data_IF_946633696335
#
_entry.id   IF_946633696335
#
_cell.length_a   1.000
_cell.length_b   1.000
_cell.length_c   1.000
_cell.angle_alpha   90.00
_cell.angle_beta   90.00
_cell.angle_gamma   90.00
#
_symmetry.space_group_name_H-M   'P 1'
#
loop_
_entity.id
_entity.type
_entity.pdbx_description
1 polymer ?
#
# COMPACT_ATOMS: atom_id res chain seq x y z
N UNK A 1 4.68 -6.67 0.71
CA UNK A 1 5.39 -7.68 -0.72
C UNK A 1 6.54 -6.90 -1.06
N UNK A 2 7.41 -7.13 -1.74
CA UNK A 2 8.64 -6.88 -1.80
C UNK A 2 8.66 -6.63 -3.63
N UNK A 3 8.57 -5.12 -4.25
CA UNK A 3 8.35 -4.64 -5.25
C UNK A 3 9.29 -4.00 -6.41
N UNK A 4 10.14 -3.08 -5.91
CA UNK A 4 11.10 -2.54 -6.40
C UNK A 4 12.08 -2.16 -5.29
N UNK A 5 13.40 -1.98 -6.12
CA UNK A 5 14.65 -1.40 -5.62
C UNK A 5 15.10 -0.10 -6.49
N UNK A 6 14.79 1.38 -6.05
CA UNK A 6 15.62 2.07 -6.75
C UNK A 6 16.90 2.95 -5.53
N UNK A 7 17.85 3.12 -5.83
CA UNK A 7 18.53 4.20 -5.79
C UNK A 7 18.59 3.67 -3.83
N UNK A 8 18.78 2.40 -3.65
CA UNK A 8 18.73 1.80 -2.42
C UNK A 8 17.72 2.24 -1.61
N UNK A 9 16.12 2.38 -2.35
CA UNK A 9 15.27 2.31 -1.66
C UNK A 9 14.13 1.32 -2.31
N UNK A 10 13.20 0.80 -1.91
CA UNK A 10 12.45 -0.28 -1.49
C UNK A 10 11.24 -0.16 -1.79
N UNK A 11 10.27 -0.26 -2.02
CA UNK A 11 9.02 -0.07 -2.04
C UNK A 11 8.13 -1.18 -2.17
N UNK A 12 7.47 -1.22 -1.27
CA UNK A 12 6.22 -2.37 -0.68
C UNK A 12 5.11 -2.10 -0.70
N UNK A 13 4.38 -3.28 -1.19
CA UNK A 13 2.72 -3.08 -1.01
C UNK A 13 2.10 -3.45 0.10
N UNK A 14 0.95 -3.17 0.60
CA UNK A 14 0.33 -3.97 2.16
C UNK A 14 -1.13 -3.74 1.27
N UNK A 15 -2.14 -5.11 1.58
CA UNK A 15 -3.30 -4.88 1.28
C UNK A 15 -4.23 -4.27 2.43
N UNK A 16 -4.47 -3.25 2.94
CA UNK A 16 -4.69 -2.48 4.04
C UNK A 16 -4.39 -1.14 4.01
N UNK A 17 -5.05 -0.54 4.59
CA UNK A 17 -5.01 1.62 4.41
C UNK A 17 -4.04 1.35 6.09
N UNK A 18 -2.85 1.16 5.57
CA UNK A 18 -2.08 1.63 6.76
C UNK A 18 -1.92 2.73 7.74
N UNK A 19 -1.62 2.58 9.01
CA UNK A 19 -1.29 2.24 9.81
C UNK A 19 -2.34 1.04 10.45
N UNK A 20 -3.27 0.67 9.89
CA UNK A 20 -4.70 0.18 9.67
C UNK A 20 -3.79 -1.52 9.82
N UNK A 21 -4.44 -2.21 10.48
CA UNK A 21 -4.01 -4.00 10.03
C UNK A 21 -1.70 -4.09 9.42
N UNK A 22 -1.44 -3.19 10.28
CA UNK A 22 0.00 -3.46 9.84
C UNK A 22 0.33 -4.28 10.55
N UNK A 23 1.80 -4.83 9.73
CA UNK A 23 2.49 -6.20 10.10
C UNK A 23 1.86 -7.61 9.99
N UNK A 24 0.85 -7.67 9.45
CA UNK A 24 -0.03 -8.58 9.37
C UNK A 24 -0.04 -9.56 8.00
N UNK A 25 -0.01 -10.41 7.85
CA UNK A 25 0.18 -11.55 6.50
C UNK A 25 -1.20 -11.48 6.27
N UNK A 26 -2.06 -11.30 7.06
CA UNK A 26 -3.90 -11.96 7.28
C UNK A 26 -4.33 -9.97 7.31
N UNK A 27 -4.02 -9.58 6.57
CA UNK A 27 -4.77 -7.91 6.83
C UNK A 27 -6.08 -8.35 6.44
N UNK A 28 -5.93 -8.98 5.30
CA UNK A 28 -7.43 -9.01 4.28
C UNK A 28 -8.41 -9.49 5.06
N UNK A 29 -7.97 -10.74 5.57
CA UNK A 29 -9.05 -11.06 6.81
C UNK A 29 -9.19 -10.63 8.01
N UNK A 30 -8.21 -9.93 8.42
CA UNK A 30 -8.64 -9.57 9.69
C UNK A 30 -9.70 -7.85 9.25
N UNK A 31 -9.21 -7.09 8.49
CA UNK A 31 -10.18 -5.87 7.60
C UNK A 31 -11.86 -6.69 7.90
N UNK A 32 -11.76 -7.77 7.12
CA UNK A 32 -13.20 -8.91 7.10
C UNK A 32 -13.83 -9.33 8.55
N UNK A 33 -13.24 -9.64 9.21
CA UNK A 33 -13.51 -9.68 10.86
C UNK A 33 -13.69 -8.31 11.88
N UNK A 34 -12.84 -7.43 11.15
CA UNK A 34 -13.68 -6.25 11.86
C UNK A 34 -14.66 -5.38 11.65
N UNK A 35 -14.90 -6.07 10.58
CA UNK A 35 -15.98 -5.28 9.41
C UNK A 35 -16.30 -4.10 9.34
N UNK A 36 -14.97 -3.87 9.04
CA UNK A 36 -14.43 -2.51 8.35
C UNK A 36 -15.28 -2.37 6.78
N UNK A 37 -15.78 -1.03 6.47
CA UNK A 37 -16.77 -0.91 5.45
C UNK A 37 -15.80 -0.33 4.41
N UNK A 38 -14.93 0.18 5.00
CA UNK A 38 -13.47 0.79 3.27
C UNK A 38 -12.69 -0.02 3.90
N UNK A 39 -11.53 -0.54 3.04
CA UNK A 39 -9.83 -0.94 2.93
C UNK A 39 -9.24 -0.38 2.22
N UNK A 40 -8.34 -1.10 1.96
CA UNK A 40 -7.54 -0.60 0.78
C UNK A 40 -6.09 -1.27 0.47
N UNK A 41 -5.18 -0.76 0.03
CA UNK A 41 -3.56 -0.62 -0.16
C UNK A 41 -2.94 0.44 -0.11
N UNK A 42 -1.56 -0.21 0.26
CA UNK A 42 -0.56 1.03 1.02
C UNK A 42 0.39 0.61 -0.20
N UNK A 43 0.70 1.77 -0.78
CA UNK A 43 2.33 1.53 -1.41
C UNK A 43 3.46 2.54 -0.27
N UNK A 44 4.25 1.86 -0.13
CA UNK A 44 5.14 2.34 1.36
C UNK A 44 6.92 2.02 1.30
N UNK A 45 7.53 3.28 1.35
CA UNK A 45 9.08 2.97 1.39
C UNK A 45 9.32 2.04 2.45
N UNK A 46 10.29 0.92 2.41
CA UNK A 46 10.34 -0.09 3.21
C UNK A 46 11.57 0.53 4.38
N UNK A 47 11.28 0.30 5.25
CA UNK A 47 12.41 0.39 6.48
C UNK A 47 12.56 -0.75 8.05
N UNK A 48 13.72 -0.53 8.69
CA UNK A 48 13.51 -1.64 9.35
C UNK A 48 12.49 -2.03 10.36
N UNK A 49 11.14 -0.82 10.54
CA UNK A 49 10.35 -1.10 11.09
C UNK A 49 9.09 -1.77 10.23
N UNK A 50 8.81 -3.20 9.98
CA UNK A 50 7.29 -3.67 9.19
C UNK A 50 6.72 -2.69 9.15
N UNK A 51 5.98 -2.83 7.88
CA UNK A 51 4.71 -1.64 7.16
C UNK A 51 4.70 -0.49 8.20
N UNK A 52 6.07 0.13 8.51
CA UNK A 52 6.35 0.99 9.43
C UNK A 52 6.97 2.28 8.52
N UNK A 53 7.37 2.14 7.14
CA UNK A 53 7.80 3.02 6.12
C UNK A 53 6.89 4.56 6.01
N UNK A 54 7.63 5.24 5.79
CA UNK A 54 7.10 6.16 4.89
C UNK A 54 5.94 5.93 4.12
N UNK A 55 4.76 6.23 3.72
CA UNK A 55 3.52 5.88 2.96
C UNK A 55 3.87 7.19 1.69
N UNK A 56 3.56 6.06 0.49
CA UNK A 56 3.48 7.24 -0.71
C UNK A 56 2.33 6.88 -1.54
N UNK A 57 1.75 5.99 -1.68
CA UNK A 57 0.29 6.15 -2.24
C UNK A 57 -0.77 5.07 -1.51
N UNK A 58 -1.88 5.82 -1.44
CA UNK A 58 -2.97 4.79 -0.79
C UNK A 58 -4.11 4.96 -1.67
N UNK A 59 -4.90 3.67 -1.82
CA UNK A 59 -5.99 3.77 -2.73
C UNK A 59 -7.62 3.07 -1.38
N UNK A 60 -8.51 3.98 -1.34
CA UNK A 60 -9.40 3.11 -0.66
C UNK A 60 -10.11 2.06 -1.38
N UNK A 61 -10.47 0.86 -1.26
CA UNK A 61 -11.40 -0.28 -1.35
C UNK A 61 -12.20 -0.59 -0.50
N UNK A 62 -14.10 -0.55 -1.11
CA UNK A 62 -14.63 -0.96 -0.48
C UNK A 62 -15.32 -2.24 0.14
N UNK A 63 -15.75 -2.36 1.03
CA UNK A 63 -16.01 -3.84 1.29
C UNK A 63 -17.82 -3.95 1.42
N UNK A 64 -17.39 -4.96 0.36
CA UNK A 64 -19.30 -5.52 -0.34
C UNK A 64 -19.78 -6.59 0.89
N UNK A 65 -21.14 -6.48 1.57
CA UNK A 65 -21.61 -7.13 2.44
C UNK A 65 -21.26 -8.53 2.09
N UNK A 66 -21.16 -9.37 1.24
CA UNK A 66 -20.62 -10.85 1.06
C UNK A 66 -19.58 -11.01 0.23
N UNK A 67 -18.75 -9.83 0.45
CA UNK A 67 -17.21 -10.10 0.23
C UNK A 67 -16.44 -11.42 1.52
N UNK A 68 -15.73 -11.98 0.85
CA UNK A 68 -14.61 -13.25 1.55
C UNK A 68 -13.23 -12.66 1.54
N UNK A 69 -12.34 -13.61 1.75
CA UNK A 69 -11.10 -12.90 1.89
C UNK A 69 -10.29 -12.80 0.26
N UNK A 70 -10.90 -13.97 -0.32
CA UNK A 70 -10.23 -13.91 -1.59
C UNK A 70 -11.23 -12.92 -2.64
N UNK A 71 -12.75 -12.67 -2.78
CA UNK A 71 -12.82 -11.39 -4.04
C UNK A 71 -12.44 -10.57 -3.03
N UNK A 72 -12.43 -10.40 -1.67
CA UNK A 72 -11.75 -8.71 -1.28
C UNK A 72 -10.24 -8.26 -1.69
N UNK A 73 -9.49 -9.30 -1.38
CA UNK A 73 -8.38 -9.66 -2.39
C UNK A 73 -7.85 -9.39 -3.29
N UNK A 74 -8.98 -9.85 -4.04
CA UNK A 74 -8.69 -9.32 -5.74
C UNK A 74 -9.38 -8.05 -6.13
N UNK A 75 -10.08 -7.19 -5.65
CA UNK A 75 -10.40 -6.20 -5.92
C UNK A 75 -9.16 -5.21 -5.47
N UNK A 76 -8.36 -5.39 -4.08
CA UNK A 76 -7.16 -4.49 -3.51
C UNK A 76 -6.38 -5.18 -4.57
N UNK A 77 -5.90 -5.92 -5.14
CA UNK A 77 -4.93 -6.40 -6.04
C UNK A 77 -5.08 -5.48 -7.60
N UNK A 78 -6.70 -5.60 -7.62
CA UNK A 78 -6.39 -4.32 -8.89
C UNK A 78 -5.97 -3.09 -8.77
N UNK A 79 -6.44 -2.67 -7.97
CA UNK A 79 -5.91 -1.15 -7.55
C UNK A 79 -4.33 -1.49 -7.22
N UNK A 80 -3.75 -1.87 -6.73
CA UNK A 80 -2.35 -2.34 -6.25
C UNK A 80 -1.71 -2.30 -7.26
N UNK A 81 -1.93 -2.95 -8.73
CA UNK A 81 -1.61 -3.39 -10.09
C UNK A 81 -1.43 -1.75 -10.51
N UNK A 82 -2.81 -0.89 -10.37
CA UNK A 82 -2.47 -0.08 -11.13
C UNK A 82 -1.90 1.10 -10.30
N UNK A 83 -1.75 1.23 -8.98
CA UNK A 83 -1.06 2.07 -8.46
C UNK A 83 0.78 2.54 -8.31
N UNK A 84 0.95 0.56 -8.78
CA UNK A 84 2.51 -0.02 -8.38
C UNK A 84 3.44 0.87 -10.01
N UNK A 85 3.01 0.47 -10.72
CA UNK A 85 3.69 1.54 -12.21
C UNK A 85 3.70 2.79 -11.98
N UNK A 86 2.75 3.46 -11.59
CA UNK A 86 2.60 4.82 -10.76
C UNK A 86 3.88 5.41 -9.92
N UNK A 87 4.01 4.51 -8.52
CA UNK A 87 4.89 4.60 -7.88
C UNK A 87 6.70 4.64 -8.37
N UNK A 88 6.91 3.20 -9.23
CA UNK A 88 7.68 3.14 -9.39
C UNK A 88 8.36 4.20 -10.28
N UNK A 89 7.31 4.69 -11.35
CA UNK A 89 7.68 5.87 -11.97
C UNK A 89 8.41 7.04 -11.91
N UNK A 90 7.51 7.39 -10.48
CA UNK A 90 7.85 8.76 -10.08
C UNK A 90 9.22 8.47 -9.14
N UNK A 91 9.27 7.45 -8.46
CA UNK A 91 11.24 7.04 -8.24
C UNK A 91 11.75 7.52 -9.69
N UNK A 92 11.88 6.68 -10.88
CA UNK A 92 12.79 6.64 -12.11
C UNK A 92 12.67 8.37 -12.58
N UNK A 93 11.91 8.66 -12.24
CA UNK A 93 11.75 10.34 -12.41
C UNK A 93 12.46 11.01 -11.58
N UNK A 94 12.71 10.86 -10.48
CA UNK A 94 12.90 11.50 -9.27
C UNK A 94 12.17 12.34 -8.94
N UNK A 95 10.58 12.22 -8.95
CA UNK A 95 9.75 12.77 -8.05
C UNK A 95 9.26 12.83 -6.77
N UNK A 96 9.94 11.75 -6.06
CA UNK A 96 9.89 11.51 -4.32
C UNK A 96 10.61 12.54 -3.67
N UNK A 97 9.63 12.55 -2.83
CA UNK A 97 10.50 13.49 -1.54
C UNK A 97 9.46 13.23 -0.53
N UNK A 98 11.09 12.84 0.45
CA UNK A 98 10.96 12.20 2.08
C UNK A 98 11.34 13.00 2.82
N UNK A 99 10.37 13.36 3.74
CA UNK A 99 10.84 14.41 4.77
C UNK A 99 10.12 13.36 5.88
N UNK A 100 11.02 13.10 7.54
CA UNK A 100 10.32 12.16 8.00
C UNK A 100 9.63 11.23 7.96
N UNK A 101 8.27 11.38 8.25
CA UNK A 101 7.34 10.07 7.83
C UNK A 101 6.48 10.46 6.80
N UNK A 102 6.54 11.41 5.97
CA UNK A 102 5.97 11.90 5.05
C UNK A 102 6.78 11.67 3.77
N UNK A 103 6.11 10.83 2.78
CA UNK A 103 6.58 10.71 1.40
C UNK A 103 5.62 11.80 0.16
N UNK A 104 5.76 11.81 -0.60
CA UNK A 104 5.17 12.88 -1.63
C UNK A 104 5.96 12.39 -2.93
N UNK A 105 4.80 12.44 -4.10
CA UNK A 105 5.12 12.82 -5.41
C UNK A 105 4.70 14.05 -5.59
N UNK A 106 6.15 14.36 -6.64
CA UNK A 106 5.90 16.20 -6.96
C UNK A 106 5.59 15.89 -8.61
N UNK A 107 4.76 16.63 -9.00
CA UNK A 107 4.53 17.10 -10.50
C UNK A 107 5.98 17.05 -11.27
N UNK A 108 5.39 16.37 -12.07
CA UNK A 108 6.70 16.88 -13.06
C UNK A 108 6.92 17.98 -13.73
#
# INVERSE_FOLDING_TARGET
EFVAAFQERILNTHPSLLPAFGGSMHAVAQALEHGVKVTGCTIHLVTDQVDGGPILLQQCVEVFPDDDVETLHARIREHEHRLLPLAVRAFAEGRVRVEGRCARVIAS
#
